data_IF_887423473694
#
_entry.id   IF_887423473694
#
_cell.length_a   1.000
_cell.length_b   1.000
_cell.length_c   1.000
_cell.angle_alpha   90.00
_cell.angle_beta   90.00
_cell.angle_gamma   90.00
#
_symmetry.space_group_name_H-M   'P 1'
#
loop_
_entity.id
_entity.type
_entity.pdbx_description
1 polymer ?
#
# COMPACT_ATOMS: atom_id res chain seq x y z
N UNK A 1 18.90 18.37 3.53
CA UNK A 1 19.55 18.11 2.34
C UNK A 1 19.47 19.15 1.60
N UNK A 2 20.57 19.61 0.57
CA UNK A 2 20.17 20.93 -0.47
C UNK A 2 19.50 20.60 -1.96
N UNK A 3 18.44 20.92 -1.72
CA UNK A 3 18.06 20.46 -3.48
C UNK A 3 19.10 20.85 -4.56
N UNK A 4 18.34 20.38 -5.38
CA UNK A 4 19.42 19.92 -6.70
C UNK A 4 18.12 20.54 -7.81
N UNK A 5 18.56 20.95 -8.71
CA UNK A 5 17.62 21.70 -9.82
C UNK A 5 16.72 20.27 -10.32
N UNK A 6 15.29 20.80 -10.45
CA UNK A 6 14.03 20.05 -11.32
C UNK A 6 15.17 18.96 -12.19
N UNK A 7 16.13 18.76 -12.98
CA UNK A 7 16.64 18.29 -14.12
C UNK A 7 17.30 17.04 -13.79
N UNK A 8 18.08 17.48 -12.41
CA UNK A 8 19.15 15.97 -11.64
C UNK A 8 17.68 15.19 -11.02
N UNK A 9 16.79 15.53 -10.38
CA UNK A 9 15.37 14.25 -10.07
C UNK A 9 15.26 13.84 -11.68
N UNK A 10 14.60 14.19 -12.53
CA UNK A 10 13.82 13.93 -13.61
C UNK A 10 14.28 13.40 -14.17
N UNK A 11 15.72 13.52 -15.10
CA UNK A 11 16.61 12.84 -15.61
C UNK A 11 17.29 11.42 -14.80
N UNK A 12 17.56 11.29 -13.70
CA UNK A 12 17.92 10.63 -12.39
C UNK A 12 16.75 9.40 -12.37
N UNK A 13 15.30 9.58 -12.45
CA UNK A 13 14.47 8.83 -12.15
C UNK A 13 14.23 7.76 -13.70
N UNK A 14 13.88 8.85 -15.02
CA UNK A 14 14.39 8.39 -16.31
C UNK A 14 15.69 7.26 -16.84
N UNK A 15 16.57 7.30 -15.88
CA UNK A 15 17.75 6.72 -16.51
C UNK A 15 18.00 5.78 -15.48
N UNK A 16 16.60 5.61 -14.19
CA UNK A 16 16.05 4.61 -13.44
C UNK A 16 17.39 4.49 -12.07
N UNK A 17 17.56 5.36 -11.60
CA UNK A 17 18.87 5.87 -10.65
C UNK A 17 18.17 5.43 -9.11
N UNK A 18 18.02 4.51 -8.58
CA UNK A 18 17.49 3.96 -7.48
C UNK A 18 17.61 5.29 -6.21
N UNK A 19 19.01 5.66 -6.24
CA UNK A 19 19.26 6.44 -5.37
C UNK A 19 18.55 8.08 -5.26
N UNK A 20 18.91 8.66 -6.94
CA UNK A 20 18.13 9.47 -7.23
C UNK A 20 16.62 9.43 -7.01
N UNK A 21 15.80 8.08 -7.59
CA UNK A 21 14.18 7.86 -7.05
C UNK A 21 14.52 7.96 -4.96
N UNK A 22 15.14 7.46 -4.55
CA UNK A 22 15.26 7.46 -2.97
C UNK A 22 15.21 8.91 -2.64
N UNK A 23 15.82 9.97 -3.18
CA UNK A 23 15.85 11.56 -2.64
C UNK A 23 14.76 11.92 -2.93
N UNK A 24 14.33 11.79 -4.38
CA UNK A 24 12.93 11.94 -5.35
C UNK A 24 11.64 11.71 -3.98
N UNK A 25 11.86 10.40 -3.60
CA UNK A 25 10.41 10.30 -2.43
C UNK A 25 10.43 10.86 -1.16
N UNK A 26 12.22 10.81 -0.80
CA UNK A 26 12.51 11.69 0.45
C UNK A 26 11.59 13.46 -0.14
N UNK A 27 11.69 14.01 -0.64
CA UNK A 27 11.37 15.34 -1.25
C UNK A 27 9.63 15.57 -1.38
N UNK A 28 9.21 14.16 -1.78
CA UNK A 28 7.73 13.98 -1.62
C UNK A 28 7.05 13.68 -0.24
N UNK A 29 7.60 13.40 0.50
CA UNK A 29 7.35 12.70 1.74
C UNK A 29 7.87 13.74 2.83
N UNK A 30 8.52 14.89 2.68
CA UNK A 30 8.95 16.07 3.80
C UNK A 30 7.68 17.21 3.52
N UNK A 31 7.73 17.75 4.78
CA UNK A 31 6.53 18.99 4.91
C UNK A 31 7.32 20.11 4.28
N UNK A 32 8.20 20.35 3.92
CA UNK A 32 8.36 21.56 4.12
C UNK A 32 8.26 22.14 2.35
N UNK A 33 7.86 23.65 2.50
CA UNK A 33 7.16 24.15 1.09
C UNK A 33 8.16 24.22 0.13
N UNK A 34 9.07 24.19 0.47
CA UNK A 34 10.37 24.29 -1.09
C UNK A 34 10.22 23.21 -1.35
N UNK A 35 10.58 22.25 -0.63
CA UNK A 35 10.33 20.17 -0.89
C UNK A 35 9.21 19.96 -1.98
N UNK A 36 8.44 20.78 -1.55
CA UNK A 36 6.75 20.59 -1.84
C UNK A 36 6.55 21.02 -3.21
N UNK A 37 7.01 22.28 -3.41
CA UNK A 37 6.98 22.81 -4.75
C UNK A 37 7.87 22.09 -5.92
N UNK A 38 8.80 21.12 -5.52
CA UNK A 38 10.10 20.84 -6.31
C UNK A 38 9.44 19.21 -6.39
N UNK A 39 8.69 18.48 -5.35
CA UNK A 39 7.98 17.65 -5.51
C UNK A 39 6.93 17.03 -6.27
N UNK A 40 6.58 18.56 -6.66
CA UNK A 40 4.99 18.21 -7.40
C UNK A 40 5.41 18.64 -8.51
N UNK A 41 6.46 19.41 -9.15
CA UNK A 41 7.30 19.44 -10.45
C UNK A 41 7.90 18.18 -10.77
N UNK A 42 8.71 17.55 -10.20
CA UNK A 42 9.15 16.24 -10.35
C UNK A 42 7.70 14.88 -10.64
N UNK A 43 7.01 15.21 -9.38
CA UNK A 43 5.21 14.29 -9.91
C UNK A 43 4.72 14.57 -11.12
N UNK A 44 4.87 15.87 -11.97
CA UNK A 44 3.93 16.47 -13.01
C UNK A 44 5.16 16.03 -14.12
N UNK A 45 6.74 15.89 -14.29
CA UNK A 45 7.12 15.15 -15.38
C UNK A 45 7.01 13.77 -15.22
N UNK A 46 6.85 13.05 -14.18
CA UNK A 46 6.57 11.42 -14.23
C UNK A 46 5.69 11.13 -14.56
N UNK A 47 4.41 11.98 -14.60
CA UNK A 47 3.26 11.62 -14.84
C UNK A 47 3.03 10.86 -16.39
N UNK A 48 3.12 11.43 -17.60
CA UNK A 48 3.32 10.77 -18.49
C UNK A 48 4.25 9.18 -18.45
N UNK A 49 5.08 9.30 -17.64
CA UNK A 49 5.69 7.63 -17.33
C UNK A 49 5.30 6.61 -16.90
N UNK A 50 3.93 6.98 -16.05
CA UNK A 50 3.42 6.57 -14.77
C UNK A 50 2.97 5.47 -15.37
N UNK A 51 1.93 4.77 -14.75
CA UNK A 51 0.56 4.13 -14.87
C UNK A 51 0.71 2.64 -15.31
N UNK A 52 1.89 2.03 -16.24
CA UNK A 52 2.53 0.84 -16.70
C UNK A 52 2.59 -0.16 -15.50
N UNK A 53 2.58 -0.19 -14.25
CA UNK A 53 2.90 -0.93 -13.44
C UNK A 53 1.47 -1.77 -13.27
N UNK A 54 1.44 -2.87 -12.32
CA UNK A 54 0.75 -3.82 -11.55
C UNK A 54 1.11 -3.21 -9.86
N UNK A 55 -0.05 -2.97 -9.70
CA UNK A 55 0.04 -2.58 -8.30
C UNK A 55 -1.23 -3.43 -7.26
N UNK A 56 -0.37 -4.26 -6.29
CA UNK A 56 -0.63 -5.19 -5.32
C UNK A 56 -0.90 -4.51 -4.00
N UNK A 57 -1.89 -4.79 -3.44
CA UNK A 57 -2.14 -4.24 -1.92
C UNK A 57 -2.24 -5.64 -1.43
N UNK A 58 -1.14 -5.80 -0.30
CA UNK A 58 -0.78 -7.45 0.94
C UNK A 58 -1.02 -6.64 2.11
N UNK A 59 -2.20 -7.45 2.56
CA UNK A 59 -2.71 -6.93 4.06
C UNK A 59 -2.86 -8.60 4.51
N UNK A 60 -2.88 -8.54 6.08
CA UNK A 60 -3.01 -9.66 6.93
C UNK A 60 -2.59 -9.14 8.46
N UNK A 61 -3.59 -10.26 9.45
CA UNK A 61 -3.19 -10.14 10.76
C UNK A 61 -1.80 -10.08 11.40
N UNK A 62 -1.58 -9.49 12.01
CA UNK A 62 -0.23 -9.37 12.72
C UNK A 62 0.65 -10.74 12.95
N UNK A 63 1.61 -10.97 12.43
CA UNK A 63 2.01 -12.47 13.01
C UNK A 63 2.32 -12.87 11.50
N UNK A 64 1.01 -13.00 10.77
CA UNK A 64 0.87 -13.59 9.77
C UNK A 64 2.00 -14.09 8.44
N UNK A 65 3.27 -13.31 8.62
CA UNK A 65 3.91 -13.22 7.84
C UNK A 65 4.32 -13.07 6.54
N UNK A 66 3.69 -11.45 6.59
CA UNK A 66 3.87 -10.94 5.32
C UNK A 66 5.10 -10.53 4.99
N UNK A 67 5.94 -9.49 5.41
CA UNK A 67 7.40 -9.59 4.99
C UNK A 67 7.91 -10.84 4.64
N UNK A 68 7.45 -12.13 5.59
CA UNK A 68 8.54 -13.53 4.64
C UNK A 68 8.01 -13.33 3.34
N UNK A 69 6.62 -13.64 2.97
CA UNK A 69 5.55 -13.66 2.15
C UNK A 69 6.27 -12.50 1.05
N UNK A 70 6.28 -11.13 1.27
CA UNK A 70 6.82 -10.57 0.37
C UNK A 70 8.43 -10.80 0.13
N UNK A 71 9.44 -11.27 1.01
CA UNK A 71 10.22 -11.42 0.38
C UNK A 71 10.09 -12.80 -0.57
N UNK A 72 9.50 -14.29 -0.10
CA UNK A 72 9.69 -15.34 -1.32
C UNK A 72 8.88 -15.01 -2.58
N UNK A 73 7.75 -13.98 -2.13
CA UNK A 73 7.08 -13.35 -3.90
C UNK A 73 7.65 -12.54 -4.95
N UNK A 74 8.59 -11.48 -4.05
CA UNK A 74 9.40 -10.83 -4.08
C UNK A 74 10.51 -11.43 -4.98
N UNK A 75 11.17 -12.56 -4.35
CA UNK A 75 12.52 -13.33 -5.19
C UNK A 75 11.92 -14.25 -6.68
N UNK A 76 10.63 -14.68 -6.29
CA UNK A 76 10.15 -15.05 -7.18
C UNK A 76 10.32 -14.46 -8.60
N UNK A 77 9.44 -12.98 -8.30
CA UNK A 77 8.87 -12.00 -9.44
C UNK A 77 10.23 -11.29 -9.96
N UNK A 78 11.28 -11.63 -9.14
CA UNK A 78 12.59 -11.12 -9.62
C UNK A 78 12.97 -11.91 -10.78
N UNK A 79 12.72 -13.56 -9.86
CA UNK A 79 13.55 -14.54 -10.77
C UNK A 79 12.84 -14.60 -12.01
N UNK A 80 11.72 -14.10 -12.24
CA UNK A 80 11.04 -14.79 -13.67
C UNK A 80 11.11 -13.16 -14.38
N UNK A 81 12.23 -12.07 -14.05
CA UNK A 81 12.66 -10.88 -14.91
C UNK A 81 11.84 -9.80 -14.40
N UNK A 82 11.25 -10.12 -13.41
CA UNK A 82 10.58 -8.25 -12.85
C UNK A 82 10.86 -7.45 -12.53
N UNK A 83 10.52 -6.26 -12.58
CA UNK A 83 11.32 -4.80 -11.83
C UNK A 83 10.08 -5.14 -10.54
N UNK A 84 10.59 -4.72 -9.28
CA UNK A 84 9.56 -5.12 -8.59
C UNK A 84 10.00 -3.54 -7.33
N UNK A 85 8.93 -2.86 -6.76
CA UNK A 85 9.13 -2.07 -5.98
C UNK A 85 8.17 -2.38 -4.58
N UNK A 86 8.83 -2.64 -3.22
CA UNK A 86 7.98 -2.92 -1.91
C UNK A 86 7.57 -1.67 -1.44
N UNK A 87 6.66 -1.49 -0.98
CA UNK A 87 6.28 -0.12 -0.29
C UNK A 87 5.20 -0.08 1.07
N UNK A 88 5.70 -0.21 2.06
CA UNK A 88 5.27 -0.54 3.26
C UNK A 88 4.47 0.90 3.79
N UNK A 89 3.25 0.52 4.56
CA UNK A 89 2.65 1.95 5.00
C UNK A 89 2.50 1.34 6.35
N UNK A 90 2.79 2.16 6.62
CA UNK A 90 3.04 2.31 8.79
C UNK A 90 2.41 3.99 9.29
N UNK A 91 1.41 3.70 9.38
CA UNK A 91 0.45 5.33 10.32
C UNK A 91 1.22 4.93 11.99
N UNK A 92 1.92 4.10 12.22
CA UNK A 92 2.33 4.27 13.79
C UNK A 92 3.83 4.69 13.92
N UNK A 93 4.80 4.85 12.62
CA UNK A 93 6.09 4.88 12.66
C UNK A 93 6.85 6.18 13.55
N UNK A 94 5.45 7.20 13.83
CA UNK A 94 6.28 7.93 14.87
C UNK A 94 6.53 8.26 16.24
N UNK A 95 6.53 6.46 16.79
CA UNK A 95 6.47 5.75 17.67
C UNK A 95 8.20 5.63 18.23
N UNK A 96 8.13 4.99 16.62
CA UNK A 96 9.44 3.93 17.02
C UNK A 96 10.58 4.19 15.83
N UNK A 97 11.58 5.14 16.39
CA UNK A 97 12.56 5.50 15.14
C UNK A 97 13.26 4.16 14.61
N UNK A 98 13.14 2.71 15.04
CA UNK A 98 13.68 1.22 15.04
C UNK A 98 12.53 1.01 13.87
N UNK A 99 11.28 1.09 13.72
CA UNK A 99 10.82 0.15 12.37
C UNK A 99 11.27 0.18 11.12
N UNK A 100 12.00 1.24 10.89
CA UNK A 100 12.96 1.20 9.39
C UNK A 100 13.98 0.54 9.06
N UNK A 101 14.70 -0.01 10.25
CA UNK A 101 15.33 -1.01 9.96
C UNK A 101 15.08 -2.49 9.59
N UNK A 102 13.81 -2.37 11.16
CA UNK A 102 13.00 -3.68 10.89
C UNK A 102 12.79 -4.32 10.09
N UNK A 103 12.26 -3.84 8.59
CA UNK A 103 11.75 -4.02 8.02
C UNK A 103 12.46 -4.41 6.87
N UNK A 104 13.45 -3.88 6.58
CA UNK A 104 14.76 -3.92 5.47
C UNK A 104 15.20 -5.30 6.00
N UNK A 105 15.60 -5.81 7.53
CA UNK A 105 16.09 -7.04 7.97
C UNK A 105 15.53 -7.94 7.90
N UNK A 106 14.25 -8.18 7.55
CA UNK A 106 13.66 -9.66 6.85
C UNK A 106 12.82 -9.34 5.92
N UNK A 107 13.72 -9.11 4.83
CA UNK A 107 13.86 -9.40 3.50
C UNK A 107 15.38 -9.28 2.80
N UNK A 108 16.28 -10.07 3.55
CA UNK A 108 17.71 -9.86 3.21
C UNK A 108 17.94 -10.49 1.69
N UNK A 109 17.52 -11.10 1.12
CA UNK A 109 17.75 -11.26 -0.01
C UNK A 109 17.33 -10.18 -1.34
N UNK A 110 16.03 -9.32 -1.13
CA UNK A 110 15.12 -8.90 -1.72
C UNK A 110 15.95 -7.39 -1.39
N UNK A 111 16.36 -7.11 -0.69
CA UNK A 111 16.93 -5.94 -0.08
C UNK A 111 18.52 -5.51 -0.79
N UNK A 112 19.10 -7.15 -1.31
CA UNK A 112 20.26 -6.77 -1.83
C UNK A 112 20.16 -6.89 -4.13
N UNK A 113 18.56 -7.22 -4.04
CA UNK A 113 18.17 -7.56 -5.50
C UNK A 113 18.60 -6.50 -6.53
N UNK A 114 19.38 -6.28 -7.30
CA UNK A 114 19.16 -4.91 -8.52
C UNK A 114 18.08 -4.42 -8.96
N UNK A 115 17.04 -5.67 -9.12
CA UNK A 115 15.95 -5.53 -9.53
C UNK A 115 14.57 -5.59 -8.64
N UNK A 116 14.76 -5.33 -7.06
CA UNK A 116 13.87 -4.82 -6.49
C UNK A 116 14.31 -3.53 -5.42
N UNK A 117 13.20 -2.97 -5.46
CA UNK A 117 13.33 -1.44 -4.67
C UNK A 117 12.37 -1.66 -3.35
N UNK A 118 12.98 -1.27 -2.10
CA UNK A 118 12.73 -1.68 -0.66
C UNK A 118 12.11 -0.13 -0.46
N UNK A 119 11.09 0.44 -0.04
CA UNK A 119 11.18 1.55 0.68
C UNK A 119 10.03 1.43 1.86
N UNK A 120 10.62 1.60 3.01
CA UNK A 120 10.03 1.38 4.57
C UNK A 120 8.91 3.11 4.50
N UNK A 121 7.55 2.94 4.80
CA UNK A 121 6.96 4.06 5.00
C UNK A 121 7.76 5.45 5.70
N UNK A 122 7.51 6.70 5.18
CA UNK A 122 7.48 7.87 5.77
C UNK A 122 6.52 7.61 6.89
N UNK A 123 6.64 7.99 7.85
CA UNK A 123 5.90 8.70 8.91
C UNK A 123 5.11 9.63 8.92
N UNK A 124 4.03 9.83 8.36
CA UNK A 124 3.09 10.63 8.43
C UNK A 124 2.39 10.98 9.90
N UNK A 125 2.17 12.24 10.30
CA UNK A 125 1.08 12.30 11.31
C UNK A 125 -0.43 12.45 11.00
N UNK A 126 -1.27 11.79 10.09
CA UNK A 126 -2.46 11.21 9.37
C UNK A 126 -2.12 10.29 8.65
N UNK A 127 -3.45 9.43 9.15
CA UNK A 127 -3.37 8.50 8.13
C UNK A 127 -3.81 8.81 6.39
N UNK A 128 -4.52 9.45 6.23
CA UNK A 128 -4.48 10.63 4.85
C UNK A 128 -3.32 10.98 4.01
N UNK A 129 -2.85 11.37 5.08
CA UNK A 129 -1.06 11.99 4.59
C UNK A 129 -0.12 10.86 4.16
N UNK A 130 -0.32 9.80 5.00
CA UNK A 130 0.83 9.16 4.37
C UNK A 130 0.08 7.76 3.15
N UNK A 131 -1.23 8.04 3.51
CA UNK A 131 -1.83 7.77 2.08
C UNK A 131 -1.45 7.95 0.85
N UNK A 132 -1.71 9.53 0.93
CA UNK A 132 -1.38 10.67 -0.50
C UNK A 132 0.46 10.65 -0.44
N UNK A 133 1.29 10.46 0.41
CA UNK A 133 2.49 10.68 0.00
C UNK A 133 2.77 8.67 -0.15
N UNK A 134 1.99 8.10 -0.35
CA UNK A 134 2.27 6.45 -0.91
C UNK A 134 1.75 6.55 -2.39
N UNK A 135 0.89 7.17 -2.45
CA UNK A 135 0.32 7.48 -4.32
C UNK A 135 1.28 8.27 -5.05
N UNK A 136 2.14 9.10 -4.15
CA UNK A 136 2.86 9.94 -4.94
C UNK A 136 3.90 9.43 -5.03
N UNK A 137 4.33 8.46 -4.31
CA UNK A 137 5.57 7.36 -4.16
C UNK A 137 5.24 6.22 -5.34
N UNK A 138 4.29 5.80 -5.71
CA UNK A 138 3.96 4.86 -6.32
C UNK A 138 3.96 5.47 -7.95
N UNK A 139 3.75 6.65 -8.28
CA UNK A 139 3.55 7.50 -9.03
C UNK A 139 5.36 7.71 -10.04
N UNK A 140 5.99 7.84 -8.87
CA UNK A 140 7.71 7.81 -9.17
C UNK A 140 8.27 6.24 -9.25
N UNK A 141 8.41 5.36 -8.60
CA UNK A 141 8.79 4.29 -9.08
C UNK A 141 8.10 3.12 -10.62
N UNK A 142 7.16 3.93 -10.84
CA UNK A 142 6.59 3.67 -12.09
C UNK A 142 7.02 4.08 -13.09
N UNK A 143 7.23 5.41 -12.98
CA UNK A 143 8.28 6.66 -14.19
C UNK A 143 9.95 5.81 -14.19
N UNK A 144 10.16 5.54 -12.58
CA UNK A 144 11.27 4.75 -12.83
C UNK A 144 11.25 3.23 -13.28
N UNK A 145 10.22 2.87 -14.09
CA UNK A 145 10.36 1.54 -14.80
C UNK A 145 10.17 0.37 -13.96
N UNK A 146 9.53 0.45 -12.86
CA UNK A 146 9.15 -0.97 -11.52
C UNK A 146 7.48 -1.34 -11.83
N UNK A 147 7.49 -2.26 -12.52
CA UNK A 147 6.30 -3.12 -13.27
C UNK A 147 5.59 -3.78 -12.29
N UNK A 148 5.91 -4.05 -10.87
CA UNK A 148 5.15 -4.85 -10.04
C UNK A 148 5.36 -3.95 -8.46
N UNK A 149 4.57 -3.26 -8.27
CA UNK A 149 4.33 -2.43 -6.81
C UNK A 149 3.39 -3.47 -6.10
N UNK A 150 4.59 -3.70 -4.97
CA UNK A 150 3.77 -4.04 -3.75
C UNK A 150 3.46 -3.32 -2.77
N UNK A 151 2.53 -3.07 -2.04
CA UNK A 151 1.88 -2.15 -1.50
C UNK A 151 1.54 -2.98 0.33
N UNK A 152 2.27 -3.14 1.30
CA UNK A 152 2.03 -3.91 2.43
C UNK A 152 1.40 -2.85 3.38
N UNK A 153 0.98 -3.40 4.05
CA UNK A 153 -0.15 -2.88 5.38
C UNK A 153 0.90 -3.36 6.52
N UNK A 154 0.68 -2.05 7.75
CA UNK A 154 1.15 -2.98 8.75
C UNK A 154 0.61 -3.59 9.74
N UNK A 155 -0.74 -3.76 9.45
CA UNK A 155 -1.77 -4.92 10.49
C UNK A 155 -2.82 -4.18 11.38
N UNK A 156 -2.82 -2.62 11.29
CA UNK A 156 -3.39 -2.23 11.92
C UNK A 156 -3.80 -0.56 11.53
N UNK A 157 -5.11 -0.60 11.89
CA UNK A 157 -5.88 0.83 11.88
C UNK A 157 -6.82 0.53 10.25
N UNK A 158 -6.76 1.64 9.73
CA UNK A 158 -7.53 1.80 8.75
C UNK A 158 -6.50 1.16 7.34
N UNK A 159 -5.31 1.54 7.58
CA UNK A 159 -4.67 1.28 6.08
C UNK A 159 -5.06 0.18 5.51
N UNK A 160 -5.87 -0.72 5.24
CA UNK A 160 -6.10 -1.52 4.66
C UNK A 160 -7.41 -0.96 3.31
N UNK A 161 -8.09 -0.06 3.69
CA UNK A 161 -8.93 0.17 2.92
C UNK A 161 -8.08 1.86 2.48
N UNK A 162 -6.98 2.61 2.57
CA UNK A 162 -6.51 2.97 1.67
C UNK A 162 -5.33 2.40 0.66
N UNK A 163 -4.91 0.92 1.23
CA UNK A 163 -4.19 0.48 0.39
C UNK A 163 -5.29 -0.37 -1.25
N UNK A 164 -6.21 -0.53 -0.42
CA UNK A 164 -7.04 -1.16 -1.57
C UNK A 164 -7.63 -0.07 -2.34
N UNK A 165 -7.31 1.67 -1.91
CA UNK A 165 -7.99 2.25 -2.94
C UNK A 165 -6.68 2.68 -3.83
N UNK A 166 -5.42 2.08 -3.64
CA UNK A 166 -4.45 2.71 -4.49
C UNK A 166 -3.92 1.58 -5.22
N UNK A 167 -4.40 0.14 -5.30
CA UNK A 167 -3.91 -0.98 -6.06
C UNK A 167 -4.90 -1.42 -6.67
N UNK A 168 -4.62 -3.06 -8.05
CA UNK A 168 -5.38 -2.85 -8.44
C UNK A 168 -6.40 -4.21 -8.02
N UNK A 169 -4.86 -4.66 -7.61
CA UNK A 169 -4.94 -6.53 -6.57
C UNK A 169 -5.15 -6.49 -5.04
N UNK A 170 -5.96 -6.97 -4.46
CA UNK A 170 -6.02 -7.03 -3.18
C UNK A 170 -5.64 -8.28 -2.36
N UNK A 171 -4.44 -8.54 -2.31
CA UNK A 171 -4.53 -9.52 -1.65
C UNK A 171 -4.21 -9.85 -0.11
N UNK A 172 -5.22 -10.81 0.81
CA UNK A 172 -5.57 -10.90 2.03
C UNK A 172 -4.38 -12.22 2.84
N UNK A 173 -3.68 -11.75 3.62
CA UNK A 173 -2.93 -13.26 4.19
C UNK A 173 -3.62 -13.59 5.54
N UNK A 174 -4.11 -14.87 5.51
CA UNK A 174 -4.45 -15.24 6.60
C UNK A 174 -3.49 -16.54 7.34
N UNK A 175 -3.66 -16.79 8.32
CA UNK A 175 -3.47 -18.12 8.55
C UNK A 175 -4.51 -19.37 9.76
N UNK A 176 -4.17 -20.54 9.71
CA UNK A 176 -4.86 -21.55 10.35
C UNK A 176 -5.04 -21.49 11.87
N UNK A 177 -6.38 -21.83 12.01
CA UNK A 177 -6.24 -21.38 14.05
C UNK A 177 -6.31 -19.95 14.54
N UNK A 178 -6.77 -18.99 13.59
CA UNK A 178 -7.36 -17.66 14.16
C UNK A 178 -8.41 -17.66 14.19
N UNK A 179 -8.72 -18.69 14.96
CA UNK A 179 -10.53 -19.20 15.12
C UNK A 179 -11.27 -17.44 15.94
N UNK A 180 -10.55 -17.28 17.32
CA UNK A 180 -10.80 -15.37 17.83
C UNK A 180 -10.87 -14.55 16.89
N UNK A 181 -9.67 -14.34 16.48
CA UNK A 181 -9.20 -13.66 15.32
C UNK A 181 -10.49 -13.37 14.30
N UNK A 182 -11.27 -14.58 13.35
CA UNK A 182 -12.17 -14.37 12.61
C UNK A 182 -13.15 -13.69 13.31
N UNK A 183 -13.12 -13.36 14.40
CA UNK A 183 -14.25 -12.07 14.86
C UNK A 183 -13.75 -10.81 14.87
N UNK A 184 -12.32 -10.74 14.81
CA UNK A 184 -11.69 -9.24 14.87
C UNK A 184 -11.27 -8.73 13.42
N UNK A 185 -11.18 -9.69 12.53
CA UNK A 185 -11.09 -9.64 10.98
C UNK A 185 -12.48 -8.97 10.52
N UNK A 186 -12.20 -7.94 10.49
CA UNK A 186 -13.14 -7.00 10.15
C UNK A 186 -14.18 -7.53 8.22
N UNK A 187 -15.31 -7.97 8.60
CA UNK A 187 -15.80 -8.65 7.66
C UNK A 187 -15.38 -7.64 6.03
N UNK A 188 -15.70 -6.40 5.61
CA UNK A 188 -15.21 -5.28 5.53
C UNK A 188 -13.63 -5.61 4.38
N UNK A 189 -12.84 -6.06 5.39
CA UNK A 189 -11.38 -6.52 4.68
C UNK A 189 -11.20 -7.63 3.67
N UNK A 190 -12.53 -9.16 4.02
CA UNK A 190 -12.44 -10.12 3.33
C UNK A 190 -13.37 -10.00 1.85
N UNK A 191 -14.43 -8.70 2.33
CA UNK A 191 -15.04 -8.52 0.69
C UNK A 191 -14.66 -7.51 0.26
N UNK A 192 -13.37 -7.37 0.34
CA UNK A 192 -12.15 -5.98 -0.42
C UNK A 192 -11.36 -7.12 -1.48
N UNK A 193 -10.75 -8.72 -0.62
CA UNK A 193 -9.81 -9.06 -1.59
C UNK A 193 -9.94 -9.76 -2.52
N UNK A 194 -9.30 -9.89 -3.57
CA UNK A 194 -9.29 -10.66 -4.73
C UNK A 194 -8.48 -12.05 -4.66
N UNK A 195 -7.89 -12.46 -3.49
CA UNK A 195 -7.72 -13.69 -3.01
C UNK A 195 -6.89 -13.58 -1.61
N UNK A 196 -7.44 -14.85 -0.91
CA UNK A 196 -6.99 -15.08 0.32
C UNK A 196 -5.87 -16.43 -0.04
N UNK A 197 -4.50 -16.03 0.87
CA UNK A 197 -4.09 -17.04 0.94
C UNK A 197 -3.65 -17.80 2.79
N UNK A 198 -3.82 -18.92 2.30
CA UNK A 198 -3.49 -19.15 4.10
C UNK A 198 -2.18 -19.57 4.12
N UNK A 199 -1.40 -18.37 4.97
CA UNK A 199 -0.12 -18.70 4.97
C UNK A 199 0.10 -19.61 5.93
N UNK A 200 1.45 -19.85 6.36
CA UNK A 200 2.14 -20.96 6.78
C UNK A 200 1.67 -22.22 6.92
N UNK A 201 1.35 -22.45 5.89
CA UNK A 201 0.61 -24.09 5.51
C UNK A 201 2.06 -24.82 5.20
N UNK A 202 2.54 -25.34 6.36
CA UNK A 202 3.35 -26.62 6.27
C UNK A 202 3.70 -27.17 7.38
N UNK A 203 3.97 -28.39 7.68
CA UNK A 203 4.24 -29.65 8.92
C UNK A 203 3.16 -29.79 9.05
N UNK A 204 2.84 -29.39 10.51
CA UNK A 204 1.77 -29.75 11.43
C UNK A 204 0.42 -28.94 11.09
N UNK A 205 0.83 -27.60 10.53
CA UNK A 205 -0.17 -26.77 9.74
C UNK A 205 -1.05 -27.10 8.92
N UNK A 206 -0.21 -28.31 8.32
CA UNK A 206 -1.02 -28.22 7.15
C UNK A 206 -2.32 -28.63 6.71
N UNK A 207 -3.13 -29.70 7.76
CA UNK A 207 -4.48 -30.46 7.87
C UNK A 207 -5.11 -28.95 8.12
N UNK A 208 -4.50 -27.95 9.61
CA UNK A 208 -5.35 -26.80 9.93
C UNK A 208 -5.53 -25.71 8.62
N UNK A 209 -4.59 -25.38 7.82
CA UNK A 209 -4.83 -24.50 6.54
C UNK A 209 -5.36 -25.17 5.71
N UNK A 210 -5.90 -26.63 5.30
CA UNK A 210 -6.91 -26.91 4.90
C UNK A 210 -8.32 -27.18 4.86
N UNK A 211 -8.43 -26.83 6.19
CA UNK A 211 -9.88 -26.54 6.84
C UNK A 211 -9.76 -25.32 6.90
N UNK A 212 -8.91 -24.46 7.38
CA UNK A 212 -9.35 -22.77 7.36
C UNK A 212 -9.46 -22.34 5.43
N UNK A 213 -8.85 -22.86 4.52
CA UNK A 213 -9.14 -22.32 3.33
C UNK A 213 -10.63 -22.88 2.73
N UNK A 214 -10.89 -23.87 3.29
CA UNK A 214 -12.54 -24.19 2.96
C UNK A 214 -13.46 -23.72 3.48
N UNK A 215 -13.17 -22.86 5.19
CA UNK A 215 -14.06 -22.43 5.30
C UNK A 215 -13.94 -20.91 5.31
N UNK A 216 -12.87 -20.06 4.88
CA UNK A 216 -12.99 -18.52 4.09
C UNK A 216 -13.47 -19.23 2.77
N UNK A 217 -13.19 -20.16 1.92
CA UNK A 217 -13.88 -20.19 0.52
C UNK A 217 -15.60 -20.33 0.64
N UNK A 218 -16.37 -20.97 1.35
CA UNK A 218 -17.86 -21.12 1.80
C UNK A 218 -17.90 -19.48 2.45
N UNK A 219 -17.01 -18.81 3.21
CA UNK A 219 -17.67 -17.02 3.97
C UNK A 219 -17.30 -16.51 2.30
N UNK A 220 -16.54 -16.62 1.15
CA UNK A 220 -16.43 -15.77 0.33
C UNK A 220 -17.62 -16.16 -0.48
N UNK A 221 -18.48 -17.27 -0.73
CA UNK A 221 -19.65 -17.25 -1.24
C UNK A 221 -21.07 -16.57 -0.71
N UNK A 222 -20.38 -15.94 0.43
CA UNK A 222 -21.85 -15.01 1.83
C UNK A 222 -21.98 -13.73 1.09
N UNK A 223 -20.76 -13.11 0.12
CA UNK A 223 -20.39 -11.59 -0.17
C UNK A 223 -21.40 -11.24 -1.77
N UNK A 224 -21.83 -10.64 -1.59
CA UNK A 224 -21.99 -9.71 -3.27
C UNK A 224 -20.84 -10.13 -4.27
N UNK A 225 -21.30 -10.19 -5.38
CA UNK A 225 -20.70 -10.25 -6.79
C UNK A 225 -19.98 -8.99 -7.27
N UNK A 226 -18.62 -9.15 -6.52
CA UNK A 226 -17.65 -8.08 -7.40
C UNK A 226 -17.92 -7.32 -8.62
N UNK A 227 -18.16 -5.87 -8.45
CA UNK A 227 -17.95 -5.14 -10.05
C UNK A 227 -16.82 -5.82 -11.10
N UNK A 228 -15.60 -5.89 -10.63
CA UNK A 228 -15.39 -7.07 -11.65
C UNK A 228 -15.51 -8.07 -12.41
N UNK A 229 -16.68 -8.65 -11.53
CA UNK A 229 -17.14 -10.60 -12.04
C UNK A 229 -15.87 -11.35 -11.59
N UNK A 230 -15.15 -10.72 -10.93
CA UNK A 230 -14.19 -11.46 -10.22
C UNK A 230 -14.42 -12.38 -9.13
N UNK A 231 -14.25 -13.56 -8.86
CA UNK A 231 -14.49 -14.30 -7.84
C UNK A 231 -13.31 -14.77 -7.44
N UNK A 232 -13.26 -14.30 -6.01
CA UNK A 232 -12.05 -14.17 -5.56
C UNK A 232 -11.63 -15.38 -4.65
N UNK A 233 -10.01 -16.03 -4.79
CA UNK A 233 -9.31 -17.88 -4.81
C UNK A 233 -9.06 -16.85 -3.44
N UNK A 234 -9.10 -18.72 -2.49
CA UNK A 234 -8.56 -19.02 -1.38
C UNK A 234 -7.57 -20.24 -1.72
N UNK A 235 -6.45 -19.90 -1.50
CA UNK A 235 -5.62 -21.38 -1.43
C UNK A 235 -4.48 -20.81 -0.64
N UNK A 236 -3.53 -22.30 -0.54
CA UNK A 236 -2.64 -22.42 0.68
C UNK A 236 -0.84 -22.26 0.14
N UNK A 237 -0.56 -21.34 1.28
CA UNK A 237 0.83 -21.28 0.91
C UNK A 237 1.69 -21.45 2.11
N UNK A 238 3.01 -21.46 1.86
CA UNK A 238 4.36 -21.48 2.79
C UNK A 238 4.98 -20.66 2.02
N UNK A 239 5.51 -19.27 2.82
CA UNK A 239 6.28 -18.19 2.26
C UNK A 239 7.47 -19.06 2.98
N UNK A 240 7.77 -19.42 3.87
CA UNK A 240 8.61 -20.30 4.48
C UNK A 240 9.47 -21.78 3.70
N UNK A 241 8.77 -22.21 3.20
CA UNK A 241 8.99 -23.39 1.92
C UNK A 241 9.22 -22.80 0.36
N UNK A 242 8.58 -21.91 0.23
CA UNK A 242 8.04 -20.93 -1.14
C UNK A 242 7.25 -21.97 -1.88
N UNK A 243 6.07 -22.70 -1.51
CA UNK A 243 4.87 -23.43 -1.83
C UNK A 243 3.89 -22.60 -1.52
N UNK A 244 3.03 -22.44 -3.12
CA UNK A 244 2.15 -21.66 -3.25
C UNK A 244 2.00 -20.62 -4.16
N UNK A 245 3.67 -19.80 -3.81
CA UNK A 245 4.12 -18.51 -4.75
C UNK A 245 3.76 -18.00 -5.77
N UNK A 246 4.02 -19.28 -6.92
CA UNK A 246 3.71 -19.11 -8.49
C UNK A 246 2.39 -19.23 -8.57
N UNK A 247 1.67 -20.08 -7.81
CA UNK A 247 0.08 -19.90 -7.72
C UNK A 247 -0.42 -19.08 -7.51
N UNK A 248 -0.28 -18.44 -6.68
CA UNK A 248 -0.59 -16.91 -6.10
C UNK A 248 -0.41 -15.76 -6.79
N UNK A 249 0.51 -15.81 -7.94
CA UNK A 249 0.74 -14.60 -9.59
C UNK A 249 0.33 -15.44 -10.46
N UNK A 250 -0.17 -16.40 -10.56
CA UNK A 250 -1.28 -17.25 -11.33
C UNK A 250 -2.66 -16.94 -11.49
N UNK A 251 -3.05 -16.19 -10.02
CA UNK A 251 -4.01 -15.63 -10.05
C UNK A 251 -4.03 -14.60 -10.05
N UNK A 252 -3.15 -13.95 -9.56
CA UNK A 252 -2.78 -12.24 -10.39
C UNK A 252 -3.23 -11.96 -11.65
N UNK A 253 -2.70 -12.84 -12.71
CA UNK A 253 -2.16 -13.00 -13.89
C UNK A 253 -3.63 -12.91 -14.45
N UNK A 254 -4.31 -14.22 -13.73
CA UNK A 254 -5.61 -14.54 -14.40
C UNK A 254 -7.02 -12.78 -14.40
N UNK A 255 -6.28 -12.75 -13.02
CA UNK A 255 -7.49 -11.32 -12.40
C UNK A 255 -7.11 -10.62 -13.85
N UNK A 256 -5.95 -10.23 -13.88
CA UNK A 256 -5.64 -8.60 -14.84
C UNK A 256 -6.03 -9.13 -16.00
N UNK A 257 -5.80 -10.19 -17.02
CA UNK A 257 -6.44 -11.03 -17.94
C UNK A 257 -8.27 -10.84 -17.97
N UNK A 258 -8.58 -10.87 -17.06
CA UNK A 258 -10.44 -11.20 -16.78
C UNK A 258 -10.40 -9.46 -16.78
N UNK A 259 -9.38 -8.68 -15.93
CA UNK A 259 -10.14 -7.32 -15.68
C UNK A 259 -10.01 -6.35 -16.44
N UNK A 260 -8.39 -6.38 -17.78
CA UNK A 260 -8.46 -5.50 -18.48
C UNK A 260 -9.31 -5.51 -19.96
N UNK A 261 -9.54 -6.97 -19.82
CA UNK A 261 -10.75 -7.82 -21.40
C UNK A 261 -11.97 -6.99 -21.08
N UNK A 262 -12.68 -7.42 -19.80
CA UNK A 262 -13.61 -6.36 -19.58
C UNK A 262 -13.75 -4.91 -19.50
N UNK A 263 -12.28 -4.50 -19.58
CA UNK A 263 -11.92 -2.81 -19.24
C UNK A 263 -12.05 -2.02 -17.96
N UNK A 264 -12.85 -3.26 -16.65
CA UNK A 264 -12.68 -3.06 -15.21
C UNK A 264 -11.46 -2.42 -14.52
N UNK A 265 -9.89 -2.99 -15.22
CA UNK A 265 -9.28 -2.23 -14.93
C UNK A 265 -8.68 -0.82 -14.94
N UNK A 266 -9.09 -0.40 -16.20
CA UNK A 266 -9.20 1.14 -16.65
C UNK A 266 -10.18 1.81 -15.82
N UNK A 267 -11.03 1.35 -15.57
CA UNK A 267 -12.51 2.07 -15.33
C UNK A 267 -12.21 2.28 -13.15
N UNK A 268 -11.74 1.11 -12.69
CA UNK A 268 -11.37 0.99 -11.71
C UNK A 268 -10.00 1.77 -11.21
N UNK A 269 -9.35 2.24 -11.98
CA UNK A 269 -7.89 3.08 -12.06
C UNK A 269 -8.44 4.51 -12.06
N UNK A 270 -9.18 4.88 -13.26
CA UNK A 270 -10.30 5.95 -13.03
C UNK A 270 -10.85 6.63 -12.09
N UNK A 271 -11.76 5.97 -11.71
CA UNK A 271 -12.12 5.74 -10.21
C UNK A 271 -11.12 5.87 -9.05
N UNK A 272 -10.41 5.46 -8.77
CA UNK A 272 -9.09 5.88 -7.67
C UNK A 272 -8.29 7.08 -7.99
N UNK A 273 -8.09 7.51 -8.82
CA UNK A 273 -7.47 9.05 -9.52
C UNK A 273 -8.77 9.87 -9.30
N UNK A 274 -9.93 9.98 -9.54
CA UNK A 274 -11.06 10.74 -9.28
C UNK A 274 -11.07 10.70 -7.58
N UNK A 275 -11.10 9.51 -6.99
CA UNK A 275 -11.17 9.64 -5.19
C UNK A 275 -9.80 10.31 -4.72
N UNK A 276 -8.67 9.86 -5.15
CA UNK A 276 -7.52 10.65 -4.62
C UNK A 276 -7.88 12.38 -4.98
N UNK A 277 -8.20 12.70 -6.15
CA UNK A 277 -7.89 13.67 -6.16
C UNK A 277 -9.33 14.74 -4.82
N UNK A 278 -10.36 14.21 -4.91
CA UNK A 278 -10.94 14.86 -3.86
C UNK A 278 -10.35 14.91 -2.76
N UNK A 279 -10.19 13.44 -2.30
CA UNK A 279 -9.32 13.38 -0.85
C UNK A 279 -7.89 14.37 -0.76
N UNK A 280 -7.60 14.64 -2.20
CA UNK A 280 -6.62 15.84 -2.05
C UNK A 280 -6.69 17.03 -1.65
N UNK A 281 -8.47 16.95 -2.43
CA UNK A 281 -8.37 18.87 -2.45
C UNK A 281 -8.93 18.78 -1.09
N UNK A 282 -9.72 17.90 -0.66
CA UNK A 282 -10.36 18.36 1.14
C UNK A 282 -9.20 18.51 1.56
N UNK A 283 -7.81 17.52 1.87
CA UNK A 283 -7.04 18.06 2.64
C UNK A 283 -5.99 19.53 2.08
N UNK A 284 -6.37 19.69 0.93
CA UNK A 284 -5.80 21.38 0.64
C UNK A 284 -6.26 22.31 1.06
N UNK A 285 -8.03 22.26 1.12
CA UNK A 285 -8.62 23.02 1.41
C UNK A 285 -8.76 23.52 3.32
N UNK A 286 -8.73 21.91 3.86
CA UNK A 286 -8.38 22.07 5.55
C UNK A 286 -7.47 23.05 5.56
N UNK A 287 -6.21 22.23 5.16
CA UNK A 287 -4.74 22.78 5.14
C UNK A 287 -4.86 24.18 5.56
N UNK A 288 -5.20 25.01 4.02
CA UNK A 288 -5.21 26.24 4.26
C UNK A 288 -6.18 27.06 4.98
N UNK A 289 -7.15 26.48 5.41
CA UNK A 289 -8.15 26.74 6.89
C UNK A 289 -7.43 27.02 8.10
N UNK A 290 -6.39 26.39 8.39
CA UNK A 290 -6.13 26.12 9.48
C UNK A 290 -4.52 26.71 9.70
N UNK A 291 -3.84 26.98 8.11
CA UNK A 291 -3.62 28.06 8.06
C UNK A 291 -3.61 29.37 7.80
N UNK A 292 -4.65 29.73 7.87
CA UNK A 292 -5.22 31.11 7.58
C UNK A 292 -4.76 31.73 8.74
N UNK A 293 -4.17 33.21 9.06
CA UNK A 293 -3.95 34.25 10.11
C UNK A 293 -4.68 34.09 10.73
N UNK A 294 -4.59 34.14 11.82
CA UNK A 294 -5.37 34.17 13.22
C UNK A 294 -6.50 33.11 13.71
N UNK A 295 -6.66 31.83 12.63
CA UNK A 295 -7.69 30.74 12.69
C UNK A 295 -7.22 29.97 14.01
N UNK A 296 -6.11 29.67 13.89
CA UNK A 296 -5.60 28.67 15.01
C UNK A 296 -5.08 29.36 16.44
N UNK A 297 -5.51 30.94 16.43
CA UNK A 297 -5.61 31.23 18.34
C UNK A 297 -7.06 31.46 18.25
N UNK A 298 -8.09 32.01 17.26
CA UNK A 298 -9.57 31.55 17.37
C UNK A 298 -10.18 30.35 17.78
N UNK A 299 -9.57 29.56 16.95
CA UNK A 299 -10.32 27.83 17.88
C UNK A 299 -9.68 27.81 18.76
N UNK A 300 -8.38 28.23 19.27
CA UNK A 300 -8.44 27.79 20.65
C UNK A 300 -9.30 28.41 21.73
N UNK A 301 -9.43 29.59 21.43
CA UNK A 301 -10.65 30.56 22.42
C UNK A 301 -11.99 29.75 22.07
N UNK A 302 -12.19 29.02 20.98
CA UNK A 302 -13.79 28.85 20.91
C UNK A 302 -13.69 27.44 21.36
N UNK A 303 -12.77 26.61 21.20
CA UNK A 303 -12.36 25.19 21.98
C UNK A 303 -12.60 25.28 23.77
N UNK A 304 -12.03 26.37 24.29
CA UNK A 304 -12.11 26.89 25.54
C UNK A 304 -13.29 27.25 25.90
N UNK A 305 -14.17 27.99 24.95
CA UNK A 305 -15.57 28.25 25.49
C UNK A 305 -16.45 26.70 25.48
N UNK A 306 -16.44 26.17 24.45
CA UNK A 306 -16.86 25.25 23.90
C UNK A 306 -16.93 24.01 25.42
N UNK A 307 -15.41 23.49 26.01
CA UNK A 307 -14.96 23.17 26.53
C UNK A 307 -15.49 22.95 28.72
N UNK A 308 -15.83 24.57 28.55
CA UNK A 308 -16.17 25.27 29.38
C UNK A 308 -18.03 25.15 29.46
N UNK A 309 -18.62 24.89 29.07
CA UNK A 309 -20.10 24.90 28.54
C UNK A 309 -20.72 26.15 27.93
N UNK A 310 -19.82 27.23 27.75
CA UNK A 310 -20.19 28.88 27.40
C UNK A 310 -20.77 28.93 26.18
N UNK A 311 -20.49 28.02 25.26
CA UNK A 311 -20.98 27.71 23.70
C UNK A 311 -21.74 26.49 23.30
N UNK A 312 -22.16 25.99 22.51
CA UNK A 312 -22.29 24.96 21.63
C UNK A 312 -21.31 24.37 20.65
N UNK A 313 -21.11 23.01 19.94
CA UNK A 313 -20.09 22.82 19.29
C UNK A 313 -20.14 23.16 18.22
N UNK A 314 -22.06 23.43 17.67
CA UNK A 314 -22.61 23.28 16.43
C UNK A 314 -22.88 24.62 16.15
#
# INVERSE_FOLDING_TARGET
>A
MKTKELSYYTNGIEAKNTVILSQSITLVESSKKEHQVLAQQIINHCLPLSGNSIRIGITGVPGVGKSTFIEAFGTFLTGIGKKIAVLAIDPTSQQSRGSILGDKTRMDNLAVNPDAYIRPSASGKTLGGVGQKTHETILLCEAAGYEIILVETVGVGQSETEVFSMTDFFLLLMIAGAGDELQGIKRGIMEMADAILINKAEGDNLIKAKQARREYANALHLFPAKESDWIPHVELCSALQNTGIEEAWNIIESYLVKTKTTGYFEKNRKRQTKDWFYKFLNHQVLTSFYEGNGITEQLKEIEQQVLNGEISPF
#
